data_IF_156115399058
#
_entry.id   IF_156115399058
#
_cell.length_a   1.000
_cell.length_b   1.000
_cell.length_c   1.000
_cell.angle_alpha   90.00
_cell.angle_beta   90.00
_cell.angle_gamma   90.00
#
_symmetry.space_group_name_H-M   'P 1'
#
loop_
_entity.id
_entity.type
_entity.pdbx_description
1 polymer ?
#
# COMPACT_ATOMS: atom_id res chain seq x y z
N UNK A 1 -21.00 11.47 -3.48
CA UNK A 1 -20.06 10.74 -4.17
C UNK A 1 -19.57 9.81 -4.00
N UNK A 2 -19.85 8.61 -3.98
CA UNK A 2 -19.40 7.17 -3.82
C UNK A 2 -17.76 6.69 -3.83
N UNK A 3 -16.94 7.52 -3.76
CA UNK A 3 -15.60 7.45 -4.56
C UNK A 3 -14.36 7.49 -3.62
N UNK A 4 -14.20 6.00 -3.88
CA UNK A 4 -12.81 5.64 -2.90
C UNK A 4 -11.59 6.02 -3.79
N UNK A 5 -10.94 6.47 -2.83
CA UNK A 5 -9.07 6.65 -3.59
C UNK A 5 -8.10 5.73 -3.30
N UNK A 6 -7.69 5.12 -4.04
CA UNK A 6 -7.16 3.73 -3.93
C UNK A 6 -5.37 3.98 -4.29
N UNK A 7 -4.57 3.26 -3.80
CA UNK A 7 -2.88 2.75 -4.65
C UNK A 7 -2.64 1.16 -3.56
N UNK A 8 -2.05 0.72 -4.20
CA UNK A 8 -1.32 -0.30 -3.68
C UNK A 8 0.03 0.47 -2.49
N UNK A 9 0.05 -0.35 -1.70
CA UNK A 9 1.77 0.01 -1.02
C UNK A 9 2.44 -1.60 -0.51
N UNK A 10 3.77 -1.69 -0.88
CA UNK A 10 4.31 -3.06 0.01
C UNK A 10 4.65 -2.34 0.90
N UNK A 11 4.47 -3.27 2.31
CA UNK A 11 5.16 -3.26 3.46
C UNK A 11 6.76 -3.49 3.27
N UNK A 12 7.52 -2.83 2.92
CA UNK A 12 9.11 -2.82 2.76
C UNK A 12 9.59 -2.16 4.49
N UNK A 13 9.76 -3.79 5.24
CA UNK A 13 10.26 -3.72 6.28
C UNK A 13 12.19 -3.22 5.63
N UNK A 14 12.50 -1.89 5.63
CA UNK A 14 13.55 -1.45 6.11
C UNK A 14 14.18 -1.02 7.74
N UNK A 15 14.68 -2.71 7.90
CA UNK A 15 15.39 -2.59 9.28
C UNK A 15 16.70 -1.69 9.07
N UNK A 16 16.77 -0.73 9.32
CA UNK A 16 17.67 0.42 9.26
C UNK A 16 18.80 -0.23 10.45
N UNK A 17 19.72 -0.94 10.56
CA UNK A 17 20.91 -1.09 11.29
C UNK A 17 21.73 0.37 11.30
N UNK A 18 21.35 0.88 12.51
CA UNK A 18 21.89 1.66 13.10
C UNK A 18 23.48 1.29 13.82
N UNK A 19 23.94 1.08 13.20
CA UNK A 19 26.01 0.98 14.15
C UNK A 19 26.35 2.53 13.44
N UNK A 20 26.18 3.10 14.80
CA UNK A 20 27.41 4.37 15.22
C UNK A 20 28.22 3.45 15.92
N UNK A 21 29.20 3.14 15.20
CA UNK A 21 30.68 3.07 15.97
C UNK A 21 31.33 4.03 15.74
N UNK A 22 31.11 5.55 16.59
CA UNK A 22 32.08 6.13 16.56
C UNK A 22 33.64 6.05 17.33
N UNK A 23 34.58 5.66 16.27
CA UNK A 23 35.75 5.42 17.07
C UNK A 23 36.86 6.13 16.86
N UNK A 24 36.76 6.61 18.22
CA UNK A 24 37.90 8.16 18.75
C UNK A 24 39.29 8.10 18.19
N UNK A 25 39.48 9.59 17.80
CA UNK A 25 40.98 9.53 17.61
C UNK A 25 41.84 9.38 18.65
N UNK A 26 42.74 8.80 17.94
CA UNK A 26 44.08 8.45 19.06
C UNK A 26 44.83 9.29 17.85
N UNK A 27 45.85 10.40 18.19
CA UNK A 27 46.74 10.42 17.63
C UNK A 27 48.44 9.43 17.63
N UNK A 28 49.58 9.83 16.22
CA UNK A 28 49.84 9.38 16.00
C UNK A 28 51.04 8.74 14.18
N UNK A 29 51.55 9.25 13.70
CA UNK A 29 52.14 9.24 12.48
C UNK A 29 52.00 8.33 11.20
N UNK A 30 52.83 9.14 10.62
CA UNK A 30 52.28 8.95 8.94
C UNK A 30 53.36 8.13 7.93
N UNK A 31 52.99 7.17 6.91
CA UNK A 31 53.82 6.48 6.18
C UNK A 31 53.52 4.65 6.82
N UNK A 32 52.28 3.86 5.50
CA UNK A 32 52.01 3.97 5.16
C UNK A 32 52.31 2.48 4.04
N UNK A 33 50.83 2.16 3.36
CA UNK A 33 51.33 1.34 2.30
C UNK A 33 50.14 0.90 1.81
N UNK A 34 49.72 1.34 0.24
CA UNK A 34 48.94 0.72 -0.45
C UNK A 34 48.17 -0.67 -0.11
N UNK A 35 46.98 -0.95 0.06
CA UNK A 35 45.73 -1.79 -0.74
C UNK A 35 45.15 -0.98 -1.57
N UNK A 36 45.79 -1.10 -2.71
CA UNK A 36 44.73 -1.32 -3.74
C UNK A 36 44.09 -2.07 -3.89
N UNK A 37 41.96 -1.95 -3.90
CA UNK A 37 41.63 -2.35 -5.01
C UNK A 37 39.83 -2.28 -4.35
N UNK A 38 39.62 -0.58 -4.89
CA UNK A 38 37.95 -0.40 -5.84
C UNK A 38 37.30 -1.80 -5.56
N UNK A 39 36.98 -2.74 -4.47
CA UNK A 39 35.85 -3.57 -4.58
C UNK A 39 34.94 -2.43 -4.78
N UNK A 40 34.21 -2.18 -5.65
CA UNK A 40 32.89 -1.60 -5.66
C UNK A 40 32.17 -3.33 -5.71
N UNK A 41 31.46 -2.78 -4.25
CA UNK A 41 30.50 -3.72 -3.90
C UNK A 41 29.79 -3.51 -4.61
N UNK A 42 29.43 -3.63 -6.00
CA UNK A 42 28.42 -3.72 -6.30
C UNK A 42 27.21 -4.68 -5.67
N UNK A 43 26.07 -3.13 -4.76
CA UNK A 43 25.05 -3.48 -4.32
C UNK A 43 24.23 -4.35 -5.89
N UNK A 44 24.39 -6.06 -5.00
CA UNK A 44 23.35 -6.55 -6.50
C UNK A 44 22.14 -6.70 -5.38
N UNK A 45 21.35 -5.19 -5.56
CA UNK A 45 20.33 -5.52 -5.95
C UNK A 45 19.48 -6.63 -6.67
N UNK A 46 18.99 -7.74 -5.58
CA UNK A 46 18.16 -8.82 -5.94
C UNK A 46 16.85 -7.99 -6.09
N UNK A 47 17.11 -7.62 -7.08
CA UNK A 47 15.44 -7.22 -8.18
C UNK A 47 15.51 -8.61 -9.04
N UNK A 48 14.84 -9.28 -8.28
CA UNK A 48 13.91 -10.31 -9.00
C UNK A 48 13.11 -9.71 -9.89
N UNK A 49 12.89 -8.67 -10.56
CA UNK A 49 12.17 -8.89 -11.52
C UNK A 49 12.08 -9.89 -12.59
N UNK A 50 11.11 -10.65 -12.60
CA UNK A 50 10.54 -11.23 -13.34
C UNK A 50 8.90 -10.53 -13.34
N UNK A 51 9.16 -8.85 -13.91
CA UNK A 51 7.74 -8.08 -14.48
C UNK A 51 7.61 -9.25 -15.55
N UNK A 52 6.58 -9.68 -14.81
CA UNK A 52 5.61 -10.24 -16.00
C UNK A 52 4.34 -9.19 -16.07
N UNK A 53 3.99 -8.60 -16.93
CA UNK A 53 3.28 -7.36 -16.83
C UNK A 53 2.23 -7.68 -17.07
N UNK A 54 1.65 -8.42 -16.00
CA UNK A 54 0.65 -8.07 -15.33
C UNK A 54 0.20 -6.91 -15.40
N UNK A 55 -0.99 -6.14 -15.82
CA UNK A 55 -0.91 -4.84 -15.89
C UNK A 55 -2.22 -4.66 -14.78
N UNK A 56 -1.84 -4.37 -13.44
CA UNK A 56 -2.12 -4.14 -12.14
C UNK A 56 -3.21 -3.53 -12.22
N UNK A 57 -4.67 -3.49 -11.46
CA UNK A 57 -5.39 -2.72 -11.62
C UNK A 57 -5.33 -1.64 -10.90
N UNK A 58 -4.37 -1.59 -10.33
CA UNK A 58 -3.88 -0.02 -8.94
C UNK A 58 -2.71 0.48 -9.28
N UNK A 59 -2.67 1.50 -9.56
CA UNK A 59 -1.21 2.71 -9.54
C UNK A 59 -0.47 2.79 -8.45
N UNK A 60 0.35 2.51 -8.26
CA UNK A 60 1.58 2.60 -6.87
C UNK A 60 1.57 4.44 -6.74
N UNK A 61 1.35 4.51 -8.11
CA UNK A 61 1.93 6.28 -7.54
C UNK A 61 1.27 7.58 -7.40
N UNK A 62 -0.68 7.17 -7.93
CA UNK A 62 -1.44 8.06 -8.24
C UNK A 62 -2.44 7.28 -7.65
N UNK A 63 -3.28 8.14 -6.80
CA UNK A 63 -4.77 7.64 -5.93
C UNK A 63 -5.76 7.56 -7.05
N UNK A 64 -6.65 6.33 -7.67
CA UNK A 64 -7.35 6.36 -8.21
C UNK A 64 -8.44 5.78 -7.79
N UNK A 65 -10.12 6.76 -7.91
CA UNK A 65 -11.36 6.42 -7.83
C UNK A 65 -12.16 5.45 -8.00
N UNK A 66 -12.65 4.42 -7.38
CA UNK A 66 -13.72 3.47 -7.62
C UNK A 66 -14.93 3.44 -6.95
N UNK A 67 -16.07 2.63 -7.90
CA UNK A 67 -16.76 2.95 -7.18
C UNK A 67 -17.54 2.03 -6.76
N UNK A 68 -18.70 2.25 -5.33
CA UNK A 68 -19.14 0.93 -5.01
C UNK A 68 -20.43 0.55 -5.51
N UNK A 69 -20.25 -0.66 -5.68
CA UNK A 69 -21.52 -1.42 -7.07
C UNK A 69 -22.57 -2.04 -5.63
N UNK A 70 -22.02 -2.19 -4.35
CA UNK A 70 -23.20 -2.81 -3.37
C UNK A 70 -22.05 -2.88 -2.15
N UNK A 71 -23.17 -2.81 -0.72
CA UNK A 71 -22.46 -2.89 0.35
C UNK A 71 -23.44 -4.36 1.02
N UNK A 72 -23.01 -4.66 1.99
CA UNK A 72 -23.92 -5.82 2.86
C UNK A 72 -23.56 -5.53 4.23
N UNK A 73 -24.51 -6.05 5.55
CA UNK A 73 -23.86 -6.08 6.75
C UNK A 73 -23.39 -7.43 7.23
N UNK A 74 -22.35 -7.31 7.53
CA UNK A 74 -22.00 -9.13 8.51
C UNK A 74 -22.23 -9.19 9.52
N UNK A 75 -22.15 -7.89 10.32
CA UNK A 75 -22.59 -8.26 11.57
C UNK A 75 -22.98 -6.72 11.92
N UNK A 76 -23.75 -5.99 13.47
CA UNK A 76 -24.11 -4.80 13.79
C UNK A 76 -22.90 -3.56 13.36
N UNK A 77 -21.75 -3.86 13.32
CA UNK A 77 -20.60 -3.06 13.41
C UNK A 77 -19.58 -3.32 12.03
N UNK A 78 -20.07 -4.23 10.91
CA UNK A 78 -19.23 -4.73 10.22
C UNK A 78 -19.99 -4.73 8.49
N UNK A 79 -19.68 -3.96 7.63
CA UNK A 79 -19.80 -4.24 6.57
C UNK A 79 -18.91 -4.56 5.50
N UNK A 80 -19.40 -5.29 4.55
CA UNK A 80 -18.61 -4.95 3.61
C UNK A 80 -19.06 -4.60 2.41
N UNK A 81 -17.66 -4.01 2.05
CA UNK A 81 -18.10 -2.92 0.55
C UNK A 81 -17.65 -3.51 -0.54
N UNK A 82 -18.55 -3.77 -1.74
CA UNK A 82 -17.99 -4.13 -2.73
C UNK A 82 -17.90 -2.75 -3.92
N UNK A 83 -16.39 -3.04 -4.52
CA UNK A 83 -16.23 -1.77 -5.52
C UNK A 83 -15.94 -2.36 -7.02
N UNK A 84 -15.99 -1.21 -7.41
CA UNK A 84 -16.00 -1.84 -9.35
C UNK A 84 -14.34 -1.39 -9.91
N UNK A 85 -13.92 -2.53 -10.26
CA UNK A 85 -13.01 -1.77 -11.21
C UNK A 85 -13.09 -1.41 -12.03
N UNK A 86 -11.91 -0.33 -12.57
CA UNK A 86 -12.07 0.58 -14.50
C UNK A 86 -12.96 -0.38 -14.84
N UNK A 87 -12.01 -1.36 -15.26
CA UNK A 87 -13.37 -2.45 -16.48
C UNK A 87 -13.99 -3.31 -15.82
N UNK A 88 -14.99 -3.83 -16.13
CA UNK A 88 -15.50 -5.18 -15.84
C UNK A 88 -14.23 -6.55 -16.15
N UNK A 89 -13.75 -6.33 -17.20
CA UNK A 89 -13.00 -7.32 -17.81
C UNK A 89 -11.82 -7.70 -16.71
N UNK A 90 -11.48 -6.32 -15.99
CA UNK A 90 -9.65 -6.91 -15.18
C UNK A 90 -9.69 -7.79 -14.45
N UNK A 91 -8.62 -8.45 -13.91
CA UNK A 91 -8.33 -8.80 -12.79
C UNK A 91 -7.71 -8.25 -11.96
N UNK A 92 -8.54 -8.70 -10.40
CA UNK A 92 -8.22 -7.98 -9.54
C UNK A 92 -6.89 -9.21 -9.31
N UNK A 93 -5.45 -8.24 -8.79
CA UNK A 93 -4.28 -8.95 -8.97
C UNK A 93 -3.59 -8.13 -7.98
N UNK A 94 -3.31 -8.59 -6.61
CA UNK A 94 -2.09 -8.05 -5.78
C UNK A 94 -1.23 -9.13 -5.35
N UNK A 95 0.15 -8.21 -5.14
CA UNK A 95 1.13 -9.03 -4.32
C UNK A 95 0.74 -9.47 -3.13
N UNK A 96 1.25 -10.64 -3.07
CA UNK A 96 0.98 -11.49 -0.86
C UNK A 96 1.53 -10.32 -0.36
N UNK A 97 0.71 -10.30 0.67
CA UNK A 97 1.15 -8.94 1.78
C UNK A 97 1.37 -7.94 0.80
N UNK A 98 0.59 -7.10 0.78
CA UNK A 98 0.16 -5.77 0.23
C UNK A 98 -1.53 -5.11 0.29
N UNK A 99 -1.50 -3.98 0.31
CA UNK A 99 -2.30 -3.28 0.85
C UNK A 99 -2.84 -2.44 0.17
N UNK A 100 -4.65 -2.23 0.16
CA UNK A 100 -4.81 -0.96 -0.12
C UNK A 100 -5.11 0.25 0.75
N UNK A 101 -4.74 1.64 0.25
CA UNK A 101 -4.57 2.56 0.96
C UNK A 101 -5.79 3.74 0.36
N UNK A 102 -6.67 3.84 1.38
CA UNK A 102 -8.18 3.84 0.49
C UNK A 102 -7.66 5.86 1.50
N UNK A 103 -7.77 7.00 0.82
CA UNK A 103 -7.94 8.29 1.02
C UNK A 103 -9.57 8.45 0.89
N UNK A 104 -10.10 9.61 1.40
CA UNK A 104 -10.82 10.59 1.01
C UNK A 104 -10.30 12.07 2.04
N UNK A 105 -10.83 13.04 1.36
CA UNK A 105 -10.58 14.10 2.06
C UNK A 105 -11.90 14.28 3.05
N UNK A 106 -12.09 14.97 4.28
CA UNK A 106 -13.00 15.71 5.34
C UNK A 106 -13.35 16.76 4.85
N UNK A 107 -14.58 17.29 5.31
CA UNK A 107 -15.07 18.36 5.25
C UNK A 107 -14.35 19.65 5.88
N UNK A 108 -13.63 19.59 6.41
CA UNK A 108 -12.58 20.25 6.92
C UNK A 108 -11.16 20.43 6.16
N UNK A 109 -11.42 19.59 4.96
CA UNK A 109 -10.32 19.53 4.07
C UNK A 109 -9.21 18.98 3.99
N UNK A 110 -9.29 18.18 5.37
CA UNK A 110 -8.21 16.96 5.89
C UNK A 110 -8.48 15.93 5.68
N UNK A 111 -7.03 15.42 4.59
CA UNK A 111 -6.64 13.97 4.05
C UNK A 111 -6.94 12.78 5.48
N UNK A 112 -7.95 11.95 5.28
CA UNK A 112 -7.87 10.69 6.08
C UNK A 112 -7.74 9.70 5.24
N UNK A 113 -6.39 8.87 5.41
CA UNK A 113 -5.63 7.68 4.48
C UNK A 113 -5.76 6.84 5.39
N UNK A 114 -6.06 5.48 5.13
CA UNK A 114 -5.98 4.17 5.66
C UNK A 114 -5.86 3.21 4.94
N UNK A 115 -4.95 2.34 5.16
CA UNK A 115 -4.66 0.49 4.70
C UNK A 115 -5.72 -0.28 4.99
N UNK A 116 -6.15 -1.02 3.91
CA UNK A 116 -6.70 -2.12 4.28
C UNK A 116 -6.33 -3.64 3.48
N UNK A 117 -6.98 -4.39 3.97
CA UNK A 117 -6.34 -5.78 3.02
C UNK A 117 -7.56 -5.93 2.41
N UNK A 118 -7.99 -6.42 1.32
CA UNK A 118 -8.88 -6.39 0.55
C UNK A 118 -8.75 -8.08 1.08
N UNK A 119 -10.52 -8.43 0.78
CA UNK A 119 -10.90 -10.14 1.21
C UNK A 119 -11.18 -11.07 -0.17
N UNK A 120 -10.99 -10.30 -1.47
CA UNK A 120 -11.05 -10.94 -2.82
C UNK A 120 -9.91 -11.76 -3.03
N UNK A 121 -9.85 -12.80 -3.45
CA UNK A 121 -8.93 -13.74 -4.12
C UNK A 121 -8.47 -13.20 -5.12
N UNK A 122 -6.92 -13.59 -5.59
CA UNK A 122 -6.82 -12.66 -6.82
C UNK A 122 -7.18 -13.70 -8.10
N UNK A 123 -7.39 -13.04 -9.34
CA UNK A 123 -8.16 -13.24 -10.16
C UNK A 123 -9.39 -13.46 -10.37
N UNK A 124 -10.27 -12.98 -9.46
CA UNK A 124 -11.42 -12.39 -9.32
C UNK A 124 -11.85 -11.01 -10.57
N UNK A 125 -12.37 -11.49 -11.24
CA UNK A 125 -12.35 -10.32 -12.59
C UNK A 125 -13.75 -9.04 -12.22
N UNK A 126 -13.60 -7.65 -12.25
CA UNK A 126 -14.07 -6.43 -12.45
C UNK A 126 -14.48 -6.03 -11.24
N UNK A 127 -13.76 -6.49 -10.25
CA UNK A 127 -14.46 -5.99 -8.78
C UNK A 127 -13.48 -6.15 -7.64
N UNK A 128 -13.50 -5.49 -6.45
CA UNK A 128 -12.77 -6.10 -5.04
C UNK A 128 -13.49 -5.92 -3.90
N UNK A 129 -13.68 -6.83 -3.03
CA UNK A 129 -14.18 -5.97 -1.38
C UNK A 129 -13.47 -6.22 -0.50
N UNK A 130 -13.92 -4.90 0.44
CA UNK A 130 -13.21 -4.41 1.72
C UNK A 130 -14.31 -4.89 2.57
N UNK A 131 -13.53 -5.63 3.76
CA UNK A 131 -14.17 -5.51 5.15
C UNK A 131 -14.13 -4.44 6.07
N UNK A 132 -14.93 -3.86 6.43
CA UNK A 132 -14.56 -2.81 7.17
C UNK A 132 -15.46 -2.97 8.96
N UNK A 133 -14.90 -2.68 9.33
CA UNK A 133 -15.80 -2.42 11.02
C UNK A 133 -15.33 -1.00 11.61
N UNK A 134 -16.90 -0.83 11.37
CA UNK A 134 -17.16 0.92 12.04
C UNK A 134 -16.90 0.90 13.47
N UNK A 135 -15.84 1.95 13.63
CA UNK A 135 -15.44 2.69 15.11
C UNK A 135 -16.37 4.37 15.42
N UNK A 136 -16.65 4.19 16.57
CA UNK A 136 -17.39 4.98 16.96
C UNK A 136 -16.51 6.71 16.81
N UNK A 137 -15.33 6.90 17.07
CA UNK A 137 -14.43 7.74 16.33
C UNK A 137 -13.77 7.61 15.47
N UNK A 138 -14.22 6.35 14.74
CA UNK A 138 -13.44 5.93 13.24
C UNK A 138 -13.48 6.83 11.61
N UNK A 139 -12.97 8.24 11.76
CA UNK A 139 -13.50 9.06 10.68
C UNK A 139 -13.45 7.93 8.90
N UNK A 140 -12.60 7.27 8.54
CA UNK A 140 -12.82 6.65 7.34
C UNK A 140 -14.03 5.48 7.57
N UNK A 141 -14.00 4.93 8.69
CA UNK A 141 -15.23 3.68 8.98
C UNK A 141 -16.81 4.80 8.95
N UNK A 142 -16.57 6.09 9.43
CA UNK A 142 -17.99 6.37 9.30
C UNK A 142 -18.10 6.96 7.78
N UNK A 143 -17.30 7.63 6.82
CA UNK A 143 -17.14 8.20 5.28
C UNK A 143 -17.60 6.71 4.69
N UNK A 144 -16.84 5.48 4.67
CA UNK A 144 -17.53 3.95 4.05
C UNK A 144 -19.27 3.70 4.15
N UNK A 145 -19.36 3.88 6.15
CA UNK A 145 -20.69 3.67 5.89
C UNK A 145 -22.08 4.36 5.23
N UNK A 146 -21.35 5.77 5.60
CA UNK A 146 -22.48 6.99 4.71
C UNK A 146 -22.46 6.77 3.52
N UNK A 147 -21.66 5.81 2.29
CA UNK A 147 -21.64 5.72 1.16
C UNK A 147 -23.13 5.01 0.82
N UNK A 148 -23.39 5.75 -0.40
CA UNK A 148 -24.67 4.67 -1.14
C UNK A 148 -23.97 3.89 -2.21
N UNK A 149 -24.26 2.66 -2.78
CA UNK A 149 -24.35 2.17 -4.02
C UNK A 149 -24.51 3.47 -5.09
N UNK A 150 -23.85 3.31 -6.35
CA UNK A 150 -23.91 4.09 -7.24
C UNK A 150 -22.96 4.46 -8.22
#
# INVERSE_FOLDING_TARGET
VSVLYCTIRRTESKMTGVWSACALLSAGSILGWVCNSHIHHKEKTVVCANKSVHILPFSPDAYQSYKLLSSRYESHDTRRFCFALNKTTDTFAIPVASCIIAKFTDNEGKDIVRPYTPITSNGTKGYFELLVKKYNKGQMGTHLFNMQPG
#
